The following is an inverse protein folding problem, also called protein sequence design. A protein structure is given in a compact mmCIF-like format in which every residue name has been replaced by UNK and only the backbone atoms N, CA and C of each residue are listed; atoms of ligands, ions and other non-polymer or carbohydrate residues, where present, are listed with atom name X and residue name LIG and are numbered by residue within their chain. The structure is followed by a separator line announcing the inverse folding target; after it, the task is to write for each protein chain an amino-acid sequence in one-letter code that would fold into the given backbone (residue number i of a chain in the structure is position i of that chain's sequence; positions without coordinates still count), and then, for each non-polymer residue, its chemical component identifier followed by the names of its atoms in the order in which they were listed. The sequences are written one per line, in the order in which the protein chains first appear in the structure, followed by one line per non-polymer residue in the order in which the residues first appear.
data_IF_655360149364
#
_entry.id   IF_655360149364
#
_cell.length_a   1.000
_cell.length_b   1.000
_cell.length_c   1.000
_cell.angle_alpha   90.00
_cell.angle_beta   90.00
_cell.angle_gamma   90.00
#
_symmetry.space_group_name_H-M   'P 1'
#
loop_
_entity.id
_entity.type
_entity.pdbx_description
1 polymer ?
#
# COMPACT_ATOMS: atom_id res chain seq x y z
N UNK A 1 11.73 7.35 9.46
CA UNK A 1 11.93 6.20 8.68
C UNK A 1 11.16 6.65 7.52
N UNK A 2 12.22 5.43 6.38
CA UNK A 2 12.26 5.59 5.24
C UNK A 2 11.42 5.05 4.14
N UNK A 3 10.59 4.82 3.54
CA UNK A 3 9.56 4.45 2.76
C UNK A 3 10.31 4.05 1.28
N UNK A 4 9.88 3.10 0.58
CA UNK A 4 10.08 2.96 -0.80
C UNK A 4 9.48 3.39 -1.60
N UNK A 5 7.96 3.60 -0.98
CA UNK A 5 7.16 4.26 -1.92
C UNK A 5 6.20 4.71 -1.23
N UNK A 6 5.96 6.15 -0.93
CA UNK A 6 4.93 7.12 -0.47
C UNK A 6 3.53 7.07 -1.18
N UNK A 7 2.72 7.01 -0.51
CA UNK A 7 1.44 7.60 -1.13
C UNK A 7 0.60 8.27 -0.14
N UNK A 8 0.68 9.30 -0.18
CA UNK A 8 -0.10 10.65 0.20
C UNK A 8 -0.71 11.70 0.01
N UNK A 9 -1.67 10.82 -0.44
CA UNK A 9 -2.52 11.45 -1.36
C UNK A 9 -3.88 11.62 -1.99
N UNK A 10 -3.91 11.26 -3.03
CA UNK A 10 -5.39 11.04 -4.01
C UNK A 10 -4.87 10.04 -4.40
N UNK A 11 -5.38 8.41 -4.53
CA UNK A 11 -5.36 7.53 -5.90
C UNK A 11 -5.81 7.82 -7.24
N UNK A 12 -5.71 7.84 -8.31
CA UNK A 12 -5.56 7.78 -9.54
C UNK A 12 -4.30 9.04 -9.93
N UNK A 13 -4.81 10.16 -9.30
CA UNK A 13 -3.24 11.48 -9.77
C UNK A 13 -3.73 12.10 -8.14
N UNK A 14 -2.09 12.10 -8.04
CA UNK A 14 -1.11 11.61 -8.62
C UNK A 14 -0.85 10.61 -8.28
N UNK A 15 -1.14 9.72 -7.72
CA UNK A 15 -0.60 8.37 -7.28
C UNK A 15 -1.39 7.08 -8.03
N UNK A 16 -1.42 7.30 -9.37
CA UNK A 16 -1.63 6.43 -10.03
C UNK A 16 -1.03 4.88 -10.23
N UNK A 17 -2.01 3.88 -11.06
CA UNK A 17 -1.26 2.49 -11.39
C UNK A 17 -0.09 2.81 -12.14
N UNK A 18 -0.14 3.87 -12.74
CA UNK A 18 1.18 4.15 -13.60
C UNK A 18 2.56 4.50 -12.96
N UNK A 19 2.13 5.79 -11.70
CA UNK A 19 3.49 5.88 -11.06
C UNK A 19 3.41 4.89 -9.92
N UNK A 20 2.92 4.10 -9.76
CA UNK A 20 3.22 3.17 -8.52
C UNK A 20 3.96 1.90 -9.22
N UNK A 21 3.87 1.51 -10.71
CA UNK A 21 4.71 0.36 -11.58
C UNK A 21 6.02 1.05 -11.69
N UNK A 22 6.34 2.68 -12.34
CA UNK A 22 7.27 3.04 -12.06
C UNK A 22 8.32 3.01 -10.62
N UNK A 23 7.58 2.77 -9.56
CA UNK A 23 8.11 3.38 -8.40
C UNK A 23 8.81 1.77 -8.07
N UNK A 24 7.74 0.66 -8.18
CA UNK A 24 7.95 -0.77 -7.97
C UNK A 24 9.29 -1.28 -9.12
N UNK A 25 9.59 -0.92 -10.49
CA UNK A 25 9.91 -0.55 -11.09
C UNK A 25 11.39 -0.76 -9.85
N UNK A 26 12.17 0.82 -9.57
CA UNK A 26 12.98 1.08 -9.13
C UNK A 26 13.18 -0.13 -7.87
N UNK A 27 12.61 -0.90 -6.92
CA UNK A 27 12.68 -1.45 -6.33
C UNK A 27 13.31 -2.84 -6.46
N UNK A 28 12.79 -3.21 -7.75
CA UNK A 28 13.55 -4.83 -8.07
C UNK A 28 12.75 -5.48 -7.63
N UNK A 29 13.00 -6.84 -7.08
CA UNK A 29 12.55 -7.99 -6.08
C UNK A 29 13.03 -7.73 -4.93
N UNK A 30 13.60 -6.92 -4.31
CA UNK A 30 14.27 -6.22 -3.00
C UNK A 30 12.51 -6.25 -2.62
N UNK A 31 12.46 -6.35 -0.96
CA UNK A 31 11.33 -6.13 -0.02
C UNK A 31 11.00 -4.66 -0.15
N UNK A 32 9.74 -4.23 -0.38
CA UNK A 32 9.31 -3.19 -0.40
C UNK A 32 8.36 -2.57 0.87
N UNK A 33 8.82 -1.42 1.05
CA UNK A 33 8.01 -0.95 1.60
C UNK A 33 7.33 0.57 1.57
N UNK A 34 5.55 0.58 1.79
CA UNK A 34 5.06 1.45 1.06
C UNK A 34 4.19 2.00 2.14
N UNK A 35 4.38 3.23 2.30
CA UNK A 35 3.83 4.44 3.04
C UNK A 35 2.30 5.08 2.54
N UNK A 36 0.90 4.75 3.35
CA UNK A 36 -0.29 5.27 2.77
C UNK A 36 -0.77 5.86 3.54
N UNK A 37 -1.15 7.07 3.10
CA UNK A 37 -2.41 7.91 4.15
C UNK A 37 -2.94 8.18 3.01
N UNK A 38 -4.11 7.95 2.70
CA UNK A 38 -5.02 8.31 1.67
C UNK A 38 -6.80 7.91 1.51
N UNK A 39 -7.49 9.39 1.89
CA UNK A 39 -9.05 8.95 1.70
C UNK A 39 -9.61 8.61 0.69
N UNK A 40 -8.57 7.66 -0.36
CA UNK A 40 -8.81 7.20 -1.53
C UNK A 40 -9.28 7.52 -2.74
N UNK A 41 -9.79 7.51 -3.88
CA UNK A 41 -9.64 8.13 -5.32
C UNK A 41 -10.11 6.90 -6.35
N UNK A 42 -9.47 7.32 -7.19
CA UNK A 42 -9.66 5.87 -8.39
C UNK A 42 -9.80 4.18 -7.75
N UNK A 43 -10.75 3.78 -7.77
CA UNK A 43 -11.04 2.42 -7.72
C UNK A 43 -10.31 1.75 -8.80
N UNK A 44 -10.43 2.15 -10.21
CA UNK A 44 -9.32 1.35 -11.20
C UNK A 44 -8.38 1.10 -10.86
N UNK A 45 -7.77 2.11 -10.51
CA UNK A 45 -6.11 2.37 -10.30
C UNK A 45 -5.84 1.65 -8.74
N UNK A 46 -6.59 1.67 -7.91
CA UNK A 46 -6.78 0.90 -6.71
C UNK A 46 -6.36 -0.67 -6.88
N UNK A 47 -7.35 -1.20 -8.03
CA UNK A 47 -7.69 -2.43 -8.01
C UNK A 47 -5.88 -2.67 -8.88
N UNK A 48 -5.41 -2.17 -9.80
CA UNK A 48 -4.41 -2.47 -10.44
C UNK A 48 -2.77 -2.00 -9.61
N UNK A 49 -3.08 -1.41 -8.83
CA UNK A 49 -1.96 -1.30 -7.76
C UNK A 49 -2.35 -2.72 -6.85
N UNK A 50 -3.14 -3.24 -6.22
CA UNK A 50 -3.17 -3.81 -5.36
C UNK A 50 -3.02 -5.49 -6.36
N UNK A 51 -3.32 -5.68 -7.34
CA UNK A 51 -2.43 -6.31 -8.14
C UNK A 51 -1.33 -6.42 -8.75
N UNK A 52 -0.57 -5.32 -8.50
CA UNK A 52 1.25 -4.72 -8.72
C UNK A 52 1.43 -5.19 -7.51
N UNK A 53 1.01 -5.26 -5.88
CA UNK A 53 1.59 -5.69 -5.47
C UNK A 53 1.47 -7.40 -5.14
N UNK A 54 0.67 -7.89 -5.07
CA UNK A 54 0.32 -8.89 -5.24
C UNK A 54 1.55 -10.00 -6.18
N UNK A 55 1.57 -9.28 -6.94
CA UNK A 55 2.64 -10.30 -8.34
C UNK A 55 3.47 -9.74 -6.87
N UNK A 56 4.23 -9.03 -7.42
CA UNK A 56 5.95 -8.45 -5.85
C UNK A 56 5.91 -9.15 -5.35
N UNK A 57 4.87 -9.28 -4.37
CA UNK A 57 5.01 -10.76 -3.52
C UNK A 57 5.68 -10.42 -2.14
N UNK A 58 6.07 -9.49 -1.80
CA UNK A 58 7.36 -9.10 -0.85
C UNK A 58 7.20 -7.25 -0.49
N UNK A 59 5.34 -6.97 -0.25
CA UNK A 59 5.16 -5.51 0.08
C UNK A 59 4.59 -5.74 1.58
N UNK A 60 5.42 -4.76 2.13
CA UNK A 60 4.63 -4.20 3.59
C UNK A 60 4.11 -2.83 3.67
N UNK A 61 2.76 -2.65 3.93
CA UNK A 61 2.55 -1.49 3.82
C UNK A 61 2.04 -0.80 5.35
N UNK A 62 2.42 0.53 5.33
CA UNK A 62 2.34 0.89 6.73
C UNK A 62 1.36 2.18 6.64
N UNK A 63 0.66 1.72 6.92
CA UNK A 63 -0.71 2.63 7.04
C UNK A 63 -0.62 3.79 8.09
N UNK A 64 -1.02 5.10 7.95
CA UNK A 64 -1.06 6.39 8.73
C UNK A 64 -2.17 6.92 8.80
N UNK A 65 -2.67 7.84 9.72
CA UNK A 65 -3.40 8.90 9.48
C UNK A 65 -4.82 8.05 9.10
N UNK A 66 -5.39 8.89 7.91
CA UNK A 66 -6.44 8.16 7.36
C UNK A 66 -5.91 7.20 5.81
N UNK A 67 -7.00 6.48 6.01
CA UNK A 67 -6.59 4.89 5.47
C UNK A 67 -7.97 4.68 4.98
N UNK A 68 -9.23 5.10 3.34
CA UNK A 68 -10.38 4.81 3.62
C UNK A 68 -10.70 4.52 1.98
N UNK A 69 -12.18 3.88 1.60
CA UNK A 69 -12.27 3.72 0.18
C UNK A 69 -10.82 2.98 -0.67
N UNK A 70 -10.33 3.18 -1.98
CA UNK A 70 -9.86 3.07 -2.57
C UNK A 70 -8.12 2.64 -2.08
N UNK A 71 -8.22 3.56 -0.79
CA UNK A 71 -6.41 2.94 -0.43
C UNK A 71 -6.61 1.58 0.40
N UNK A 72 -7.48 1.07 0.82
CA UNK A 72 -7.91 0.00 1.82
C UNK A 72 -8.18 -0.87 1.14
N UNK A 73 -8.34 -0.84 -0.60
CA UNK A 73 -8.22 -1.83 -1.69
C UNK A 73 -6.69 -2.21 -1.76
N UNK A 74 -5.64 -0.92 -1.97
CA UNK A 74 -4.18 -1.50 -2.21
C UNK A 74 -3.46 -2.00 -1.45
N UNK A 75 -4.23 -1.87 0.14
CA UNK A 75 -3.51 -2.63 0.86
C UNK A 75 -4.00 -4.15 1.14
N UNK A 76 -4.93 -3.89 0.18
CA UNK A 76 -5.61 -5.57 0.56
C UNK A 76 -4.12 -6.44 -0.54
N UNK A 77 -3.39 -6.09 -1.39
CA UNK A 77 -2.91 -6.61 -1.69
C UNK A 77 -1.06 -6.78 -1.16
N UNK A 78 -1.00 -6.26 -0.37
CA UNK A 78 0.53 -6.49 0.96
C UNK A 78 0.34 -7.56 1.61
N UNK A 79 1.55 -8.06 1.47
CA UNK A 79 2.02 -8.86 3.09
C UNK A 79 1.47 -9.17 4.13
N UNK A 80 1.83 -8.03 4.15
CA UNK A 80 1.70 -7.47 5.93
C UNK A 80 1.37 -5.90 5.66
N UNK A 81 0.43 -5.69 6.72
CA UNK A 81 -0.09 -4.27 6.73
C UNK A 81 0.12 -4.13 8.47
N UNK A 82 0.66 -2.82 8.52
CA UNK A 82 1.47 -2.37 9.98
C UNK A 82 0.70 -1.14 9.80
N UNK A 83 -0.18 -0.92 10.61
CA UNK A 83 -0.58 0.38 11.39
C UNK A 83 -0.17 1.27 12.15
N UNK A 84 0.04 2.36 11.63
CA UNK A 84 0.62 3.71 12.95
C UNK A 84 0.00 3.71 13.99
N UNK A 85 0.22 4.27 15.27
CA UNK A 85 -0.59 4.41 16.51
C UNK A 85 -2.21 5.13 16.09
N UNK A 86 -1.52 6.01 15.60
CA UNK A 86 -2.99 6.96 14.88
C UNK A 86 -3.56 7.05 13.85
N UNK A 87 -3.05 5.69 13.20
CA UNK A 87 -4.06 5.52 12.41
C UNK A 87 -5.81 4.81 13.22
N UNK A 88 -6.55 5.23 12.05
CA UNK A 88 -7.81 4.94 12.51
C UNK A 88 -8.55 3.55 12.38
N UNK A 89 -8.02 2.53 11.70
CA UNK A 89 -8.14 0.85 11.90
C UNK A 89 -6.74 0.42 13.05
N UNK A 90 -7.07 -0.15 13.46
CA UNK A 90 -5.56 -0.77 14.24
C UNK A 90 -5.51 -2.08 14.48
N UNK A 91 -4.83 -2.40 12.91
CA UNK A 91 -4.94 -3.77 12.77
C UNK A 91 -3.63 -4.11 11.96
N UNK A 92 -2.96 -5.35 12.04
CA UNK A 92 -1.64 -5.89 11.93
C UNK A 92 -1.95 -6.76 11.06
N UNK A 93 -1.85 -7.07 9.73
CA UNK A 93 -2.49 -8.11 9.38
C UNK A 93 -1.32 -8.42 7.99
N UNK A 94 -0.14 -10.21 8.26
CA UNK A 94 0.50 -10.28 7.54
C UNK A 94 0.41 -11.57 6.73
N UNK A 95 0.34 -11.61 5.51
CA UNK A 95 -0.48 -12.71 4.40
C UNK A 95 0.37 -14.28 4.54
N UNK A 96 1.48 -14.30 5.23
CA UNK A 96 2.05 -15.68 5.39
C UNK A 96 2.80 -15.48 7.29
N UNK A 97 0.98 -15.47 7.74
CA UNK A 97 1.31 -14.96 9.09
C UNK A 97 1.20 -16.10 9.90
N UNK A 98 1.46 -16.16 11.16
CA UNK A 98 1.40 -16.87 11.77
C UNK A 98 0.21 -15.73 12.73
N UNK A 99 -0.69 -16.27 13.07
CA UNK A 99 -1.96 -15.35 13.30
C UNK A 99 -1.21 -14.96 15.08
N UNK A 100 -1.37 -13.88 15.49
CA UNK A 100 -0.52 -13.20 16.30
C UNK A 100 -2.32 -12.89 17.20
#
# INVERSE_FOLDING_TARGET
MKYDIYINGSIGYPFSASFIQDELAKVGDAPCTVYISSLGGSVVDALQIRQMFLEHGNVTVHLHGFVASAATIISMGANCIVMGDFALLHVKHCSNWIDE
#
